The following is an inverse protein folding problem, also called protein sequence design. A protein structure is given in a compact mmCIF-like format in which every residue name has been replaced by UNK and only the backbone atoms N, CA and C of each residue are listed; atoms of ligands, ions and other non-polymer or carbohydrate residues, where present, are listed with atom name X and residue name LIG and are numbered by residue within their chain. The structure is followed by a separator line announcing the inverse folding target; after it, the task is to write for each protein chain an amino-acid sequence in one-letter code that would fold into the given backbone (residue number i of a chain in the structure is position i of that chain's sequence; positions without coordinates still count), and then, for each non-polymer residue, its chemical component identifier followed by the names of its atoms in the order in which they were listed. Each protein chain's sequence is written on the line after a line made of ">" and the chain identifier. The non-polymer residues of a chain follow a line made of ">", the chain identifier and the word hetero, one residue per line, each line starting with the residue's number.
data_IF_440718224411
#
_entry.id   IF_440718224411
#
_cell.length_a   1.000
_cell.length_b   1.000
_cell.length_c   1.000
_cell.angle_alpha   90.00
_cell.angle_beta   90.00
_cell.angle_gamma   90.00
#
_symmetry.space_group_name_H-M   'P 1'
#
loop_
_entity.id
_entity.type
_entity.pdbx_description
1 polymer ?
#
# COMPACT_ATOMS: atom_id res chain seq x y z
N UNK A 1 25.49 -30.10 -5.31
CA UNK A 1 25.14 -29.17 -4.51
C UNK A 1 23.82 -28.68 -5.67
N UNK A 2 22.81 -29.14 -5.07
CA UNK A 2 21.57 -28.09 -5.18
C UNK A 2 21.60 -26.62 -4.92
N UNK A 3 21.32 -25.59 -5.60
CA UNK A 3 21.22 -24.13 -5.28
C UNK A 3 19.95 -24.36 -4.74
N UNK A 4 20.13 -23.61 -3.68
CA UNK A 4 18.35 -24.13 -3.18
C UNK A 4 18.52 -22.27 -3.56
N UNK A 5 17.03 -22.49 -4.45
CA UNK A 5 15.95 -21.30 -4.86
C UNK A 5 15.72 -20.59 -3.72
N UNK A 6 16.29 -19.69 -3.64
CA UNK A 6 15.56 -18.14 -2.94
C UNK A 6 14.53 -17.52 -3.25
N UNK A 7 13.27 -17.79 -3.04
CA UNK A 7 12.50 -17.20 -3.75
C UNK A 7 12.63 -14.84 -3.02
N UNK A 8 12.04 -14.37 -3.96
CA UNK A 8 12.32 -13.11 -3.43
C UNK A 8 10.86 -12.66 -2.22
N UNK A 9 9.89 -13.29 -1.85
CA UNK A 9 8.87 -13.68 -0.94
C UNK A 9 7.87 -15.18 -0.84
N UNK A 10 7.75 -15.32 -0.06
CA UNK A 10 6.93 -16.53 0.17
C UNK A 10 6.04 -16.31 1.52
N UNK A 11 4.71 -16.64 1.26
CA UNK A 11 3.69 -16.38 2.28
C UNK A 11 4.03 -17.51 3.74
N UNK A 12 3.30 -17.32 4.86
CA UNK A 12 3.21 -17.72 6.08
C UNK A 12 2.01 -17.98 6.28
N UNK A 13 1.18 -19.10 6.04
CA UNK A 13 0.14 -19.68 6.42
C UNK A 13 0.41 -21.06 7.18
N UNK A 14 -0.30 -20.75 8.68
CA UNK A 14 -0.49 -21.67 9.80
C UNK A 14 -1.79 -22.32 9.72
N UNK A 15 -1.76 -23.24 10.47
CA UNK A 15 -3.37 -23.83 10.86
C UNK A 15 -4.14 -22.74 11.71
N UNK A 16 -3.77 -22.43 11.87
CA UNK A 16 -5.23 -21.26 12.85
C UNK A 16 -5.58 -20.18 11.27
N UNK A 17 -4.58 -19.85 10.16
CA UNK A 17 -4.96 -19.41 8.78
C UNK A 17 -5.91 -20.24 8.89
N UNK A 18 -5.62 -21.51 8.38
CA UNK A 18 -6.59 -22.52 7.84
C UNK A 18 -8.06 -22.66 8.18
N UNK A 19 -8.12 -23.03 9.91
CA UNK A 19 -9.12 -23.07 10.46
C UNK A 19 -10.15 -21.90 9.98
N UNK A 20 -9.31 -20.72 9.98
CA UNK A 20 -10.38 -19.81 10.13
C UNK A 20 -10.90 -19.28 8.54
N UNK A 21 -10.37 -19.77 7.86
CA UNK A 21 -10.80 -19.56 6.13
C UNK A 21 -12.10 -21.00 6.40
N UNK A 22 -12.16 -22.12 6.97
CA UNK A 22 -12.97 -22.97 7.09
C UNK A 22 -14.11 -22.64 7.72
N UNK A 23 -14.08 -22.02 8.27
CA UNK A 23 -14.71 -21.50 9.68
C UNK A 23 -15.85 -20.64 8.88
N UNK A 24 -15.70 -19.43 7.92
CA UNK A 24 -15.87 -18.29 6.73
C UNK A 24 -16.98 -19.79 6.12
N UNK A 25 -15.80 -20.37 5.48
CA UNK A 25 -16.57 -21.13 4.23
C UNK A 25 -17.72 -22.06 4.97
N UNK A 26 -18.15 -22.53 6.04
CA UNK A 26 -18.96 -23.27 6.82
C UNK A 26 -20.07 -22.30 7.56
N UNK A 27 -19.69 -20.83 7.26
CA UNK A 27 -20.72 -19.87 7.66
C UNK A 27 -22.03 -19.30 6.93
N UNK A 28 -22.99 -19.03 7.20
CA UNK A 28 -23.92 -17.90 6.15
C UNK A 28 -23.29 -17.31 5.25
N UNK A 29 -22.03 -16.54 5.77
CA UNK A 29 -21.91 -15.25 4.79
C UNK A 29 -20.51 -15.60 4.36
N UNK A 30 -20.30 -15.94 3.24
CA UNK A 30 -18.80 -15.97 2.38
C UNK A 30 -18.35 -14.68 1.57
N UNK A 31 -18.87 -13.72 1.80
CA UNK A 31 -19.24 -12.55 1.26
C UNK A 31 -19.44 -11.55 2.02
N UNK A 32 -19.27 -9.82 2.49
CA UNK A 32 -19.60 -9.24 3.12
C UNK A 32 -19.33 -9.34 4.36
N UNK A 33 -20.20 -10.13 5.10
CA UNK A 33 -20.24 -10.95 6.62
C UNK A 33 -19.57 -10.27 7.71
N UNK A 34 -19.89 -10.92 9.03
CA UNK A 34 -19.30 -10.26 10.38
C UNK A 34 -17.63 -10.12 10.06
N UNK A 35 -16.80 -10.94 9.43
CA UNK A 35 -15.74 -10.90 9.42
C UNK A 35 -15.25 -10.11 9.01
N UNK A 36 -15.59 -8.91 7.83
CA UNK A 36 -14.18 -7.53 7.73
C UNK A 36 -14.78 -6.70 8.59
N UNK A 37 -16.25 -6.62 9.34
CA UNK A 37 -16.35 -5.57 10.07
C UNK A 37 -15.21 -5.97 11.62
N UNK A 38 -15.17 -7.21 11.66
CA UNK A 38 -14.11 -7.44 13.15
C UNK A 38 -12.60 -7.54 12.19
N UNK A 39 -12.05 -7.77 11.16
CA UNK A 39 -11.02 -7.19 10.67
C UNK A 39 -10.69 -5.58 10.71
N UNK A 40 -11.55 -5.10 10.16
CA UNK A 40 -11.61 -3.27 10.31
C UNK A 40 -11.40 -2.85 11.72
N UNK A 41 -12.09 -3.27 12.71
CA UNK A 41 -12.26 -3.10 14.05
C UNK A 41 -10.21 -3.42 14.46
N UNK A 42 -9.90 -4.66 14.45
CA UNK A 42 -9.26 -5.32 14.62
C UNK A 42 -7.79 -4.48 14.22
N UNK A 43 -7.56 -4.45 12.49
CA UNK A 43 -6.88 -3.53 12.52
C UNK A 43 -6.76 -2.16 12.70
N UNK A 44 -7.59 -1.60 12.68
CA UNK A 44 -8.12 0.05 13.04
C UNK A 44 -7.14 0.15 14.82
N UNK A 45 -7.74 -0.77 15.82
CA UNK A 45 -7.11 -1.35 16.97
C UNK A 45 -5.06 -0.89 16.83
N UNK A 46 -4.95 -1.62 16.03
CA UNK A 46 -3.99 -2.59 15.72
C UNK A 46 -2.81 -1.66 15.49
N UNK A 47 -3.59 -0.03 14.46
CA UNK A 47 -2.66 0.44 13.87
C UNK A 47 -2.78 1.91 14.89
N UNK A 48 -3.43 2.00 15.76
CA UNK A 48 -3.89 3.25 16.37
C UNK A 48 -4.79 3.95 15.71
N UNK A 49 -5.56 3.51 14.98
CA UNK A 49 -6.31 4.23 13.41
C UNK A 49 -7.72 4.51 14.45
N UNK A 50 -8.76 5.30 14.01
CA UNK A 50 -9.74 5.92 15.21
C UNK A 50 -10.96 4.30 13.83
N UNK A 51 -10.68 5.02 12.50
CA UNK A 51 -11.22 3.38 11.66
C UNK A 51 -10.41 2.72 10.55
N UNK A 52 -10.89 1.37 10.03
CA UNK A 52 -10.23 1.09 8.91
C UNK A 52 -11.50 0.53 7.88
N UNK A 53 -11.00 0.58 6.45
CA UNK A 53 -11.86 0.10 5.68
C UNK A 53 -11.23 -1.02 5.06
N UNK A 54 -11.52 -2.17 4.79
CA UNK A 54 -11.06 -3.41 3.81
C UNK A 54 -11.38 -2.85 2.41
N UNK A 55 -10.36 -3.71 1.65
CA UNK A 55 -10.24 -3.39 -0.11
C UNK A 55 -9.59 -4.55 -0.37
N UNK A 56 -9.90 -5.40 -1.69
CA UNK A 56 -9.65 -6.20 -2.39
C UNK A 56 -8.01 -6.68 -2.05
N UNK A 57 -7.03 -5.47 -2.52
CA UNK A 57 -5.93 -4.96 -3.06
C UNK A 57 -4.74 -4.00 -2.33
N UNK A 58 -3.70 -4.25 -2.23
CA UNK A 58 -3.27 -3.06 -1.88
C UNK A 58 -3.28 -1.97 -2.95
N UNK A 59 -3.44 -2.13 -4.46
CA UNK A 59 -3.31 -1.69 -5.46
C UNK A 59 -4.96 -0.52 -5.16
N UNK A 60 -5.72 -1.56 -4.88
CA UNK A 60 -7.10 -0.41 -4.88
C UNK A 60 -7.26 0.00 -3.17
N UNK A 61 -6.57 0.47 -2.01
CA UNK A 61 -5.60 0.48 -1.05
C UNK A 61 -5.44 1.77 -1.34
N UNK A 62 -4.28 2.26 -2.00
CA UNK A 62 -3.80 3.02 -2.64
C UNK A 62 -4.79 4.42 -3.53
N UNK A 63 -5.59 3.27 -4.38
CA UNK A 63 -6.20 4.20 -5.14
C UNK A 63 -7.62 4.98 -4.17
N UNK A 64 -8.28 4.08 -3.53
CA UNK A 64 -8.67 4.47 -2.65
C UNK A 64 -8.38 6.11 -1.48
N UNK A 65 -7.25 5.65 -0.87
CA UNK A 65 -6.51 6.77 -0.75
C UNK A 65 -6.13 8.72 -1.12
N UNK A 66 -6.41 7.65 -3.14
CA UNK A 66 -5.53 8.88 -3.26
C UNK A 66 -7.40 9.52 -3.77
N UNK A 67 -7.99 8.79 -3.54
CA UNK A 67 -9.51 9.60 -3.85
C UNK A 67 -9.98 10.07 -2.65
N UNK A 68 -9.97 9.49 -1.33
CA UNK A 68 -10.54 9.82 0.02
C UNK A 68 -9.16 11.46 0.21
N UNK A 69 -8.29 11.85 -0.59
CA UNK A 69 -7.50 13.00 -0.63
C UNK A 69 -7.87 14.12 -1.35
N UNK A 70 -9.16 13.50 -2.14
CA UNK A 70 -9.58 14.57 -3.26
C UNK A 70 -8.28 14.20 -4.34
N UNK A 71 -7.59 13.81 -4.85
CA UNK A 71 -6.90 14.15 -5.87
C UNK A 71 -7.51 13.56 -7.55
N UNK A 72 -7.25 14.50 -8.54
CA UNK A 72 -8.34 14.57 -9.65
C UNK A 72 -6.68 15.14 -10.71
N UNK A 73 -7.31 15.21 -11.99
CA UNK A 73 -6.37 15.55 -12.95
C UNK A 73 -5.58 16.54 -12.67
N UNK A 74 -5.82 17.83 -11.24
CA UNK A 74 -5.08 18.79 -11.67
C UNK A 74 -3.83 18.89 -10.38
N UNK A 75 -4.14 17.37 -9.91
CA UNK A 75 -3.59 17.46 -8.31
C UNK A 75 -2.29 16.59 -8.93
N UNK A 76 -1.10 16.45 -8.18
CA UNK A 76 0.24 15.74 -8.00
C UNK A 76 0.75 14.72 -7.12
N UNK A 77 1.52 13.65 -7.11
CA UNK A 77 1.61 12.78 -6.28
C UNK A 77 3.13 12.51 -6.81
N UNK A 78 3.82 12.30 -5.97
CA UNK A 78 5.45 12.05 -5.90
C UNK A 78 5.21 10.56 -4.89
N UNK A 79 6.29 9.77 -6.14
CA UNK A 79 6.42 8.72 -4.99
C UNK A 79 8.34 8.10 -5.48
N UNK A 80 8.82 7.48 -4.88
CA UNK A 80 10.27 6.81 -5.03
C UNK A 80 10.16 6.49 -6.40
N UNK A 81 11.20 6.03 -7.33
CA UNK A 81 11.52 5.96 -8.50
C UNK A 81 11.77 4.18 -8.07
N UNK A 82 12.12 3.52 -7.32
CA UNK A 82 12.28 1.95 -7.04
C UNK A 82 10.91 1.88 -5.99
N UNK A 83 9.93 1.57 -6.60
CA UNK A 83 8.57 0.87 -6.07
C UNK A 83 8.42 -0.07 -7.14
N UNK A 84 6.83 -0.85 -6.22
CA UNK A 84 5.52 -1.91 -7.14
C UNK A 84 4.93 -0.25 -7.91
N UNK A 85 4.32 -0.61 -9.11
CA UNK A 85 3.79 0.74 -9.99
C UNK A 85 3.06 1.00 -9.55
N UNK A 86 2.04 0.32 -8.68
CA UNK A 86 0.67 0.78 -8.11
C UNK A 86 0.94 2.29 -7.23
N UNK A 87 2.14 1.93 -6.75
CA UNK A 87 2.37 3.59 -6.22
C UNK A 87 2.05 4.71 -6.80
N UNK A 88 2.64 4.66 -7.96
CA UNK A 88 2.24 5.78 -9.24
C UNK A 88 0.80 5.72 -10.01
N UNK A 89 0.22 4.65 -9.97
CA UNK A 89 -0.08 4.32 -11.28
C UNK A 89 -2.17 4.89 -10.30
N UNK A 90 -2.00 4.72 -8.96
CA UNK A 90 -3.25 5.46 -8.05
C UNK A 90 -3.57 6.47 -8.45
N UNK A 91 -2.49 7.75 -9.10
CA UNK A 91 -2.28 8.76 -8.88
C UNK A 91 -3.07 9.00 -10.45
N UNK A 92 -2.23 8.22 -11.65
CA UNK A 92 -2.77 7.92 -13.18
C UNK A 92 -3.88 7.80 -13.33
N UNK A 93 -4.73 6.71 -12.57
CA UNK A 93 -6.19 6.53 -12.56
C UNK A 93 -7.12 7.88 -12.67
N UNK A 94 -6.56 8.57 -11.72
CA UNK A 94 -6.91 9.70 -11.97
C UNK A 94 -6.92 11.11 -12.56
N UNK A 95 -6.15 11.12 -13.11
CA UNK A 95 -5.23 11.61 -14.29
C UNK A 95 -4.48 12.49 -13.38
N UNK A 96 -4.03 12.34 -12.40
CA UNK A 96 -3.35 13.39 -11.70
C UNK A 96 -1.99 13.62 -12.36
N UNK A 97 -0.83 14.34 -11.95
CA UNK A 97 0.50 14.42 -12.49
C UNK A 97 1.19 13.61 -11.74
N UNK A 98 2.46 12.25 -11.84
CA UNK A 98 2.96 12.10 -11.33
C UNK A 98 4.82 12.10 -11.25
N UNK A 99 5.34 12.45 -10.05
CA UNK A 99 6.42 13.06 -9.89
C UNK A 99 7.37 11.48 -9.56
N UNK A 100 8.49 11.45 -9.88
CA UNK A 100 9.54 10.35 -9.10
C UNK A 100 10.63 10.50 -8.14
N UNK A 101 10.63 10.53 -7.50
CA UNK A 101 12.01 11.13 -6.64
C UNK A 101 12.64 9.96 -6.83
N UNK A 102 14.45 10.56 -6.49
CA UNK A 102 15.65 9.45 -6.34
C UNK A 102 15.21 8.47 -5.07
N UNK A 103 16.16 7.11 -4.70
CA UNK A 103 16.28 6.84 -3.86
C UNK A 103 17.30 6.92 -2.96
N UNK A 104 18.06 6.52 -2.23
CA UNK A 104 19.02 6.36 -1.25
C UNK A 104 19.40 5.19 -1.21
N UNK A 105 20.76 5.46 -1.76
CA UNK A 105 21.84 4.16 -2.30
C UNK A 105 21.79 3.21 -1.06
N UNK A 106 22.05 3.58 -0.02
CA UNK A 106 22.34 2.38 0.83
C UNK A 106 20.79 1.52 1.68
N UNK A 107 19.62 2.75 1.85
CA UNK A 107 17.83 2.04 1.84
C UNK A 107 17.47 1.61 1.02
N UNK A 108 17.39 2.43 -0.12
CA UNK A 108 16.76 1.99 -1.16
C UNK A 108 15.05 3.02 -0.62
N UNK A 109 15.41 3.66 0.31
CA UNK A 109 14.15 4.68 0.87
C UNK A 109 14.04 5.77 0.15
N UNK A 110 13.03 6.71 -0.26
CA UNK A 110 12.86 7.86 -0.86
C UNK A 110 14.11 8.63 -0.10
N UNK A 111 14.70 9.20 -0.88
CA UNK A 111 15.74 10.18 -1.06
C UNK A 111 15.62 11.66 -0.42
N UNK A 112 15.79 11.82 0.96
CA UNK A 112 15.45 13.75 1.61
C UNK A 112 15.95 14.38 0.94
N UNK A 113 16.98 14.73 0.14
CA UNK A 113 17.39 15.59 -0.71
C UNK A 113 16.98 15.72 -1.90
N UNK A 114 17.03 14.57 -2.81
CA UNK A 114 15.93 14.60 -3.69
C UNK A 114 14.54 15.14 -3.71
N UNK A 115 13.90 14.77 -3.16
CA UNK A 115 12.35 14.42 -2.55
C UNK A 115 12.41 16.43 -2.20
N UNK A 116 13.41 17.23 -1.37
CA UNK A 116 12.79 18.53 -0.77
C UNK A 116 13.24 19.21 -2.35
N UNK A 117 14.03 18.89 -3.18
CA UNK A 117 14.65 19.71 -4.70
C UNK A 117 13.56 19.69 -5.29
N UNK A 118 12.72 18.31 -5.11
CA UNK A 118 11.17 18.20 -6.11
C UNK A 118 10.24 19.51 -5.54
N UNK A 119 10.19 18.96 -4.11
CA UNK A 119 8.59 20.14 -3.29
C UNK A 119 9.32 21.58 -3.80
N UNK A 120 10.52 22.06 -3.87
CA UNK A 120 10.60 23.18 -3.82
C UNK A 120 10.69 23.93 -5.83
N UNK A 121 10.78 23.24 -6.28
CA UNK A 121 10.16 23.48 -7.99
C UNK A 121 9.00 22.52 -8.40
N UNK A 122 8.31 22.32 -7.55
CA UNK A 122 7.15 21.35 -8.05
C UNK A 122 5.46 21.68 -7.20
N UNK A 123 4.27 21.64 -7.60
CA UNK A 123 3.47 21.65 -6.69
C UNK A 123 3.26 20.48 -6.26
N UNK A 124 3.12 19.56 -5.03
CA UNK A 124 3.30 17.85 -5.19
C UNK A 124 1.76 18.23 -3.48
N UNK A 125 0.84 17.60 -4.36
CA UNK A 125 -0.34 17.34 -3.40
C UNK A 125 -0.19 16.12 -2.53
N UNK A 126 0.22 15.38 -2.96
CA UNK A 126 0.46 13.72 -2.13
C UNK A 126 1.90 13.40 -2.16
N UNK A 127 2.18 12.57 -1.33
CA UNK A 127 3.76 12.17 -1.41
C UNK A 127 3.29 10.87 -0.68
N UNK A 128 3.63 9.51 -1.41
CA UNK A 128 4.13 8.07 -0.89
C UNK A 128 5.37 7.56 -1.22
N UNK A 129 5.54 7.52 -0.02
CA UNK A 129 6.84 6.96 0.37
C UNK A 129 6.65 5.51 0.42
N UNK A 130 7.84 4.51 -0.16
CA UNK A 130 7.89 3.53 0.21
C UNK A 130 8.94 3.06 1.19
N UNK A 131 8.67 2.02 2.47
CA UNK A 131 9.32 1.57 3.62
C UNK A 131 10.15 0.24 2.55
N UNK A 132 11.03 0.38 1.94
CA UNK A 132 11.85 -0.50 1.36
C UNK A 132 12.16 -1.59 2.17
N UNK A 133 11.91 -2.82 2.48
CA UNK A 133 11.90 -4.05 3.12
C UNK A 133 11.93 -4.05 5.05
N UNK A 134 10.95 -3.25 4.92
CA UNK A 134 10.38 -2.55 6.62
C UNK A 134 11.69 -1.25 6.68
N UNK A 135 12.23 -0.93 6.16
CA UNK A 135 12.86 0.62 6.42
C UNK A 135 12.19 2.17 6.84
#
# INVERSE_FOLDING_TARGET
>A
MLKRFLPYSRQNIDNRDIKSVIQVLKSDFITQGPNINKFEKEFAKYVGARYAVSCATGTAALHLSCLALGLNSKSSLLTSSITFVASANCAEFLGAKVYLTDVDKDTYCMCPTSLEKLLKKNKIDVVVPVHMSGH
#
